data_IF_352125940327
#
_entry.id   IF_352125940327
#
_cell.length_a   1.000
_cell.length_b   1.000
_cell.length_c   1.000
_cell.angle_alpha   90.00
_cell.angle_beta   90.00
_cell.angle_gamma   90.00
#
_symmetry.space_group_name_H-M   'P 1'
#
loop_
_entity.id
_entity.type
_entity.pdbx_description
1 polymer ?
#
# COMPACT_ATOMS: atom_id res chain seq x y z
N UNK A 1 18.41 1.50 -12.42
CA UNK A 1 16.86 2.04 -12.84
C UNK A 1 16.14 1.30 -12.47
N UNK A 2 14.62 1.59 -12.36
CA UNK A 2 13.86 0.69 -11.68
C UNK A 2 12.20 1.37 -11.18
N UNK A 3 11.41 0.52 -10.41
CA UNK A 3 9.68 1.43 -10.49
C UNK A 3 9.95 1.41 -9.01
N UNK A 4 9.63 2.66 -8.42
CA UNK A 4 8.82 2.77 -7.11
C UNK A 4 7.25 2.55 -7.26
N UNK A 5 6.69 1.23 -6.66
CA UNK A 5 5.34 1.04 -7.03
C UNK A 5 5.12 1.54 -5.81
N UNK A 6 3.62 2.45 -6.00
CA UNK A 6 2.38 2.57 -5.02
C UNK A 6 1.24 2.72 -5.57
N UNK A 7 0.70 1.70 -4.30
CA UNK A 7 -0.80 1.62 -5.00
C UNK A 7 -1.56 1.87 -3.57
N UNK A 8 -2.70 2.46 -3.80
CA UNK A 8 -4.36 2.57 -2.59
C UNK A 8 -5.04 1.33 -3.10
N UNK A 9 -5.42 1.30 -1.65
CA UNK A 9 -6.85 0.27 -1.90
C UNK A 9 -7.77 0.01 -0.70
N UNK A 10 -8.95 -0.01 -0.94
CA UNK A 10 -9.99 -0.50 0.52
C UNK A 10 -9.64 -1.34 1.25
N UNK A 11 -9.20 -2.40 0.49
CA UNK A 11 -8.73 -3.59 1.16
C UNK A 11 -7.83 -4.51 0.72
N UNK A 12 -6.47 -4.61 1.72
CA UNK A 12 -5.53 -4.93 0.96
C UNK A 12 -5.24 -6.73 0.56
N UNK A 13 -5.93 -7.20 1.43
CA UNK A 13 -6.14 -8.56 0.85
C UNK A 13 -6.80 -8.98 -0.23
N UNK A 14 -7.54 -8.11 -0.77
CA UNK A 14 -8.36 -8.15 -2.09
C UNK A 14 -7.81 -7.51 -3.61
N UNK A 15 -7.19 -6.45 -2.74
CA UNK A 15 -6.13 -5.31 -3.94
C UNK A 15 -4.84 -6.40 -4.06
N UNK A 16 -3.65 -5.82 -3.79
CA UNK A 16 -2.25 -5.52 -3.69
C UNK A 16 -2.01 -7.40 -3.92
N UNK A 17 -2.83 -7.81 -2.58
CA UNK A 17 -1.87 -9.33 -2.45
C UNK A 17 -3.03 -10.54 -3.27
N UNK A 18 -3.93 -10.47 -3.37
CA UNK A 18 -4.74 -10.52 -4.67
C UNK A 18 -3.90 -10.87 -5.71
N UNK A 19 -3.80 -9.94 -6.59
CA UNK A 19 -2.69 -9.42 -8.01
C UNK A 19 -1.75 -10.05 -7.42
N UNK A 20 -0.73 -9.51 -6.71
CA UNK A 20 0.29 -10.25 -6.74
C UNK A 20 0.36 -11.45 -6.89
N UNK A 21 -0.33 -12.65 -6.15
CA UNK A 21 -0.67 -13.75 -6.48
C UNK A 21 -0.57 -13.84 -7.70
N UNK A 22 -1.65 -13.26 -8.37
CA UNK A 22 -2.08 -13.76 -9.78
C UNK A 22 -0.38 -13.66 -10.55
N UNK A 23 0.27 -12.36 -10.59
CA UNK A 23 1.44 -12.49 -10.93
C UNK A 23 2.66 -13.15 -11.17
N UNK A 24 2.21 -13.76 -9.74
CA UNK A 24 3.34 -14.73 -9.74
C UNK A 24 3.95 -15.81 -10.84
N UNK A 25 5.09 -15.76 -11.22
CA UNK A 25 5.72 -16.77 -12.54
C UNK A 25 4.95 -15.64 -13.40
N UNK A 26 4.75 -14.44 -13.51
CA UNK A 26 4.79 -13.68 -14.65
C UNK A 26 5.61 -13.36 -15.55
N UNK A 27 6.30 -13.14 -17.14
CA UNK A 27 7.11 -13.24 -17.80
C UNK A 27 7.91 -11.80 -17.69
N UNK A 28 7.51 -11.11 -16.58
CA UNK A 28 7.51 -9.88 -16.06
C UNK A 28 8.96 -10.22 -15.05
N UNK A 29 9.15 -10.86 -14.79
CA UNK A 29 9.50 -11.26 -13.26
C UNK A 29 10.95 -11.53 -14.00
N UNK A 30 11.39 -11.90 -15.19
CA UNK A 30 12.63 -12.41 -15.88
C UNK A 30 13.65 -10.80 -15.56
N UNK A 31 12.85 -9.82 -15.81
CA UNK A 31 13.25 -8.11 -15.83
C UNK A 31 12.73 -7.48 -14.52
N UNK A 32 12.06 -7.88 -13.64
CA UNK A 32 11.99 -7.08 -12.43
C UNK A 32 11.95 -7.83 -11.28
N UNK A 33 12.51 -7.57 -10.00
CA UNK A 33 12.95 -7.84 -8.74
C UNK A 33 12.47 -6.54 -8.10
N UNK A 34 11.44 -7.02 -7.34
CA UNK A 34 11.16 -6.06 -5.85
C UNK A 34 12.14 -6.76 -4.70
N UNK A 35 13.16 -5.54 -4.35
CA UNK A 35 14.20 -5.63 -3.73
C UNK A 35 13.71 -5.26 -2.11
N UNK A 36 12.58 -4.15 -2.00
CA UNK A 36 11.90 -3.77 -0.79
C UNK A 36 10.66 -3.45 -0.62
N UNK A 37 10.15 -2.72 0.26
CA UNK A 37 8.78 -1.86 0.57
C UNK A 37 8.26 -2.33 1.71
N UNK A 38 6.84 -1.76 1.53
CA UNK A 38 6.47 -2.19 2.73
C UNK A 38 4.52 -2.03 2.92
N UNK A 39 3.61 -2.83 3.70
CA UNK A 39 2.48 -2.01 3.90
C UNK A 39 2.15 -0.91 4.75
N UNK A 40 1.66 0.09 4.32
CA UNK A 40 1.36 1.27 5.12
C UNK A 40 -0.39 1.11 5.01
N UNK A 41 -1.05 1.68 6.60
CA UNK A 41 -2.27 2.19 6.43
C UNK A 41 -2.43 3.52 6.38
N UNK A 42 -3.19 4.21 5.45
CA UNK A 42 -3.41 5.49 4.96
C UNK A 42 -4.69 6.01 6.12
N UNK A 43 -3.97 7.08 6.64
CA UNK A 43 -5.04 7.09 8.33
C UNK A 43 -5.90 8.41 7.09
N UNK A 44 -7.28 8.23 8.16
CA UNK A 44 -8.13 9.26 7.57
C UNK A 44 -7.51 10.42 7.75
N UNK A 45 -8.11 11.70 6.94
CA UNK A 45 -7.96 12.84 6.66
C UNK A 45 -8.45 13.69 8.08
N UNK A 46 -7.35 14.85 8.36
CA UNK A 46 -7.97 15.55 9.12
C UNK A 46 -8.55 16.67 9.39
N UNK A 47 -9.72 17.32 9.78
CA UNK A 47 -11.37 17.38 9.67
C UNK A 47 -10.71 18.99 9.58
N UNK A 48 -10.45 19.27 10.62
CA UNK A 48 -10.13 21.22 10.33
C UNK A 48 -8.46 21.45 10.92
N UNK A 49 -8.11 22.45 11.61
CA UNK A 49 -6.83 23.31 11.80
C UNK A 49 -6.83 22.67 13.57
N UNK A 50 -7.68 22.11 13.97
CA UNK A 50 -7.67 21.98 15.55
C UNK A 50 -7.37 20.39 16.09
N UNK A 51 -7.25 19.52 14.66
CA UNK A 51 -7.24 18.04 15.03
C UNK A 51 -5.93 17.97 14.11
N UNK A 52 -5.61 16.31 14.31
CA UNK A 52 -3.88 16.01 13.86
C UNK A 52 -4.53 14.70 13.47
N UNK A 53 -3.23 14.19 12.55
CA UNK A 53 -2.76 13.30 11.55
C UNK A 53 -3.29 11.72 12.71
N UNK A 54 -3.56 11.01 12.68
CA UNK A 54 -3.89 9.87 13.71
C UNK A 54 -4.58 9.49 15.03
N UNK A 55 -5.26 11.26 15.06
CA UNK A 55 -5.89 11.39 16.46
C UNK A 55 -7.21 10.06 16.56
N UNK A 56 -8.13 9.87 16.03
CA UNK A 56 -8.92 9.23 16.25
C UNK A 56 -8.21 7.57 16.49
N UNK A 57 -7.08 7.13 15.64
CA UNK A 57 -6.47 6.17 16.30
C UNK A 57 -6.01 6.02 17.51
N UNK A 58 -5.45 7.51 18.06
CA UNK A 58 -4.93 7.15 19.69
C UNK A 58 -6.25 7.54 20.64
N UNK A 59 -7.68 8.12 20.21
CA UNK A 59 -8.87 7.86 20.72
C UNK A 59 -9.33 6.65 20.55
N UNK A 60 -9.14 5.70 20.01
CA UNK A 60 -9.99 4.93 19.57
C UNK A 60 -9.57 3.44 21.27
#
# INVERSE_FOLDING_TARGET
>A
MGLLFVCYQHDLEKGFLTVQKRLNGEALEEYVKPIGGGYFFVLPGVVDEKHYLGESLLQA
#
